data_IF_355920561142
#
_entry.id   IF_355920561142
#
_cell.length_a   1.000
_cell.length_b   1.000
_cell.length_c   1.000
_cell.angle_alpha   90.00
_cell.angle_beta   90.00
_cell.angle_gamma   90.00
#
_symmetry.space_group_name_H-M   'P 1'
#
loop_
_entity.id
_entity.type
_entity.pdbx_description
1 polymer ?
#
# COMPACT_ATOMS: atom_id res chain seq x y z
N UNK A 1 0.47 -4.35 21.78
CA UNK A 1 0.76 -2.93 21.02
C UNK A 1 0.03 -2.28 21.22
N UNK A 2 0.64 -0.77 21.81
CA UNK A 2 -0.25 0.41 22.02
C UNK A 2 -1.04 0.96 20.97
N UNK A 3 -2.15 0.76 20.80
CA UNK A 3 -2.84 1.33 19.96
C UNK A 3 -2.98 2.78 19.67
N UNK A 4 -2.56 3.46 20.97
CA UNK A 4 -2.88 4.76 20.96
C UNK A 4 -1.51 5.59 21.16
N UNK A 5 -0.62 5.18 20.68
CA UNK A 5 0.88 5.23 20.39
C UNK A 5 1.01 5.93 19.28
N UNK A 6 1.12 7.13 18.97
CA UNK A 6 1.55 8.13 17.75
C UNK A 6 3.13 8.45 17.61
N UNK A 7 4.00 7.14 17.50
CA UNK A 7 4.98 6.86 17.43
C UNK A 7 5.59 7.50 15.81
N UNK A 8 6.25 8.10 15.59
CA UNK A 8 7.03 8.04 14.14
C UNK A 8 6.71 7.38 13.42
N UNK A 9 7.07 6.08 13.72
CA UNK A 9 7.60 4.75 13.24
C UNK A 9 5.61 3.98 13.16
N UNK A 10 5.16 3.91 14.12
CA UNK A 10 3.61 3.70 13.64
C UNK A 10 2.91 4.41 13.22
N UNK A 11 2.92 5.79 12.77
CA UNK A 11 2.63 6.63 11.85
C UNK A 11 3.09 6.17 10.38
N UNK A 12 4.36 6.19 9.98
CA UNK A 12 4.24 5.53 8.56
C UNK A 12 3.88 4.75 8.45
N UNK A 13 4.21 2.96 9.25
CA UNK A 13 3.41 2.10 8.71
C UNK A 13 1.76 2.07 8.42
N UNK A 14 1.01 2.64 9.10
CA UNK A 14 -0.02 2.98 9.30
C UNK A 14 -0.77 4.14 7.88
N UNK A 15 0.02 4.57 7.65
CA UNK A 15 -0.33 5.69 6.50
C UNK A 15 0.47 4.61 4.69
N UNK A 16 1.58 4.30 5.21
CA UNK A 16 1.83 3.04 4.03
C UNK A 16 1.24 1.91 3.52
N UNK A 17 0.23 1.49 4.67
CA UNK A 17 -0.66 0.66 5.00
C UNK A 17 -2.03 0.83 3.96
N UNK A 18 -2.45 2.33 4.64
CA UNK A 18 -3.96 2.60 3.65
C UNK A 18 -3.30 3.53 2.54
N UNK A 19 -1.80 3.62 2.14
CA UNK A 19 -1.50 3.68 0.76
C UNK A 19 -1.48 3.02 -0.23
N UNK A 20 -1.03 1.95 0.60
CA UNK A 20 -0.84 0.48 -0.49
C UNK A 20 -2.11 0.06 -0.79
N UNK A 21 -2.92 -0.26 0.18
CA UNK A 21 -4.14 -0.73 0.28
C UNK A 21 -4.94 -0.03 -0.54
N UNK A 22 -4.93 1.57 -0.96
CA UNK A 22 -5.73 2.11 -2.10
C UNK A 22 -5.26 2.11 -3.25
N UNK A 23 -3.90 1.67 -3.68
CA UNK A 23 -3.44 1.02 -4.82
C UNK A 23 -3.73 0.04 -5.34
N UNK A 24 -3.24 -0.96 -4.47
CA UNK A 24 -4.23 -2.57 -4.73
C UNK A 24 -5.14 -2.77 -5.19
N UNK A 25 -6.17 -2.10 -4.56
CA UNK A 25 -7.84 -1.74 -5.32
C UNK A 25 -7.59 -0.99 -6.63
N UNK A 26 -6.92 0.09 -6.87
CA UNK A 26 -6.92 0.94 -7.93
C UNK A 26 -6.38 -0.20 -9.49
N UNK A 27 -5.29 -0.63 -8.87
CA UNK A 27 -4.61 -1.50 -9.65
C UNK A 27 -5.57 -2.90 -10.50
N UNK A 28 -5.74 -3.19 -9.08
CA UNK A 28 -6.92 -4.57 -9.63
C UNK A 28 -7.65 -4.12 -10.17
N UNK A 29 -8.95 -2.91 -10.46
CA UNK A 29 -9.64 -2.30 -10.98
C UNK A 29 -9.25 -2.05 -12.12
N UNK A 30 -8.31 -1.51 -12.41
CA UNK A 30 -7.68 -1.18 -13.47
C UNK A 30 -6.85 -2.72 -14.81
N UNK A 31 -6.37 -3.52 -14.12
CA UNK A 31 -5.89 -4.62 -14.70
C UNK A 31 -7.24 -5.72 -15.08
N UNK A 32 -8.33 -5.71 -14.11
CA UNK A 32 -9.03 -6.05 -14.30
C UNK A 32 -10.18 -5.70 -15.20
N UNK A 33 -11.05 -4.33 -15.19
CA UNK A 33 -12.11 -3.87 -16.03
C UNK A 33 -11.30 -3.39 -17.27
N UNK A 34 -10.16 -2.28 -16.56
CA UNK A 34 -9.54 -1.64 -17.90
C UNK A 34 -8.86 -2.35 -18.68
N UNK A 35 -7.81 -3.10 -18.68
CA UNK A 35 -6.97 -3.86 -19.52
C UNK A 35 -7.53 -5.73 -19.54
N UNK A 36 -8.93 -5.79 -19.02
CA UNK A 36 -9.73 -7.22 -19.36
C UNK A 36 -8.69 -7.60 -18.85
N UNK A 37 -7.77 -8.02 -18.05
CA UNK A 37 -7.02 -9.32 -17.52
C UNK A 37 -7.90 -10.22 -16.87
N UNK A 38 -7.56 -11.54 -17.23
CA UNK A 38 -8.49 -12.25 -15.69
C UNK A 38 -8.36 -12.22 -14.40
N UNK A 39 -9.26 -12.04 -13.91
CA UNK A 39 -9.22 -11.07 -12.36
C UNK A 39 -8.26 -12.13 -11.03
N UNK A 40 -7.89 -13.44 -11.03
CA UNK A 40 -6.90 -13.73 -10.27
C UNK A 40 -5.81 -13.45 -10.52
N UNK A 41 -5.01 -12.93 -11.99
CA UNK A 41 -4.11 -12.78 -11.93
C UNK A 41 -4.10 -11.17 -12.12
N UNK A 42 -5.37 -10.22 -12.40
CA UNK A 42 -5.54 -9.01 -11.70
C UNK A 42 -4.81 -9.19 -10.32
N UNK A 43 -5.34 -9.89 -9.49
CA UNK A 43 -5.31 -9.46 -8.28
C UNK A 43 -3.99 -10.05 -7.40
N UNK A 44 -3.48 -11.46 -8.14
CA UNK A 44 -1.90 -11.45 -7.93
C UNK A 44 -0.94 -10.42 -7.82
N UNK A 45 -1.34 -9.31 -9.45
CA UNK A 45 -0.70 -8.46 -9.87
C UNK A 45 -0.73 -7.17 -8.86
N UNK A 46 -2.06 -6.87 -8.65
CA UNK A 46 -2.56 -5.79 -7.56
C UNK A 46 -1.84 -6.26 -6.14
N UNK A 47 -1.75 -7.44 -5.68
CA UNK A 47 -1.01 -7.69 -4.47
C UNK A 47 0.39 -8.14 -4.19
N UNK A 48 1.30 -7.98 -5.56
CA UNK A 48 2.71 -7.96 -5.81
C UNK A 48 3.00 -6.30 -5.83
N UNK A 49 2.02 -5.11 -6.32
CA UNK A 49 1.69 -3.73 -6.42
C UNK A 49 1.66 -3.53 -5.18
N UNK A 50 0.75 -4.02 -3.88
CA UNK A 50 0.34 -3.46 -2.79
C UNK A 50 2.18 -3.15 -1.70
N UNK A 51 2.40 -4.60 -1.93
CA UNK A 51 4.03 -5.01 -1.16
C UNK A 51 5.22 -4.08 -1.62
N UNK A 52 5.02 -3.59 -3.15
CA UNK A 52 6.10 -2.57 -3.79
C UNK A 52 5.55 -1.28 -3.14
N UNK A 53 4.80 -0.72 -3.07
CA UNK A 53 3.88 0.47 -2.87
C UNK A 53 4.38 1.02 -1.72
N UNK A 54 4.18 -0.59 -0.24
CA UNK A 54 3.80 -0.34 0.73
C UNK A 54 5.48 -0.04 1.29
N UNK A 55 6.27 -0.86 0.83
CA UNK A 55 7.96 -0.65 1.07
C UNK A 55 8.07 0.62 0.75
N UNK A 56 8.29 1.53 -0.26
CA UNK A 56 8.40 2.60 -1.23
C UNK A 56 8.00 3.62 0.07
N UNK A 57 6.44 3.44 0.13
CA UNK A 57 5.59 4.58 0.69
C UNK A 57 6.44 4.99 2.45
N UNK A 58 6.41 3.48 3.37
CA UNK A 58 7.32 3.11 4.46
C UNK A 58 7.97 3.87 4.48
N UNK A 59 9.60 3.60 3.88
CA UNK A 59 10.86 4.08 3.31
C UNK A 59 10.09 5.79 3.63
N UNK A 60 9.37 6.07 3.07
CA UNK A 60 9.64 7.65 2.46
C UNK A 60 9.03 8.37 3.44
N UNK A 61 8.33 7.73 3.92
CA UNK A 61 7.04 8.28 5.26
C UNK A 61 7.70 8.28 6.73
N UNK A 62 9.01 6.82 6.73
CA UNK A 62 9.62 7.35 8.04
C UNK A 62 10.61 8.40 8.19
N UNK A 63 11.22 8.43 6.64
CA UNK A 63 11.86 9.89 7.25
C UNK A 63 11.47 10.83 6.75
N UNK A 64 9.87 11.28 6.61
CA UNK A 64 9.15 12.47 6.66
C UNK A 64 8.75 12.76 8.35
N UNK A 65 8.44 11.11 9.17
CA UNK A 65 7.83 11.49 10.04
C UNK A 65 9.08 11.72 11.35
N UNK A 66 10.30 11.40 10.95
CA UNK A 66 11.59 11.53 11.87
C UNK A 66 12.06 12.88 12.08
N UNK A 67 11.88 13.69 11.22
CA UNK A 67 12.34 15.58 10.76
C UNK A 67 11.19 16.08 11.64
#
# INVERSE_FOLDING_TARGET
MDLNSWTPDDNARRFATLIATASAVFTFLALWMGAALHPLLALLLAAVDAVIVWLVARAALRVYFRR
#
